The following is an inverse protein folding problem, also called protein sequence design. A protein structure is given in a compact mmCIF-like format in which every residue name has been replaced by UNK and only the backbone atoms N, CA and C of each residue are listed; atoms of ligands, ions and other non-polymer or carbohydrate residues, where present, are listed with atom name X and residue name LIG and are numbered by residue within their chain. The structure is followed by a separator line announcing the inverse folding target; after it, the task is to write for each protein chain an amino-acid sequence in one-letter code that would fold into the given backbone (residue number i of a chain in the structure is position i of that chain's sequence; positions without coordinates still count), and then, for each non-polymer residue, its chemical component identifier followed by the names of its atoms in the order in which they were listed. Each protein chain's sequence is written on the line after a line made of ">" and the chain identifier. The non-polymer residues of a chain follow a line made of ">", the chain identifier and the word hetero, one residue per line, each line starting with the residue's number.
data_IF_556745268803
#
_entry.id   IF_556745268803
#
_cell.length_a   1.000
_cell.length_b   1.000
_cell.length_c   1.000
_cell.angle_alpha   90.00
_cell.angle_beta   90.00
_cell.angle_gamma   90.00
#
_symmetry.space_group_name_H-M   'P 1'
#
loop_
_entity.id
_entity.type
_entity.pdbx_description
1 polymer ?
#
# COMPACT_ATOMS: atom_id res chain seq x y z
N UNK A 1 -1.37 -9.04 -3.85
CA UNK A 1 -2.73 -7.78 -2.73
C UNK A 1 -1.91 -7.03 -2.04
N UNK A 2 -1.52 -6.38 -2.59
CA UNK A 2 -0.12 -4.93 -2.44
C UNK A 2 -0.10 -3.68 -2.81
N UNK A 3 -1.41 -2.71 -2.52
CA UNK A 3 -1.13 -1.37 -3.16
C UNK A 3 -2.13 -0.68 -2.42
N UNK A 4 -2.86 -0.90 -1.75
CA UNK A 4 -3.88 -0.21 -0.94
C UNK A 4 -3.26 0.74 0.36
N UNK A 5 -2.65 -0.58 1.23
CA UNK A 5 -2.39 -0.37 2.40
C UNK A 5 -0.67 0.53 3.10
N UNK A 6 -0.27 1.17 1.74
CA UNK A 6 1.10 1.66 1.90
C UNK A 6 0.93 2.95 1.43
N UNK A 7 -0.07 3.45 0.37
CA UNK A 7 -0.26 4.68 -0.19
C UNK A 7 -0.74 5.51 0.95
N UNK A 8 -0.29 6.98 0.44
CA UNK A 8 -1.49 8.32 0.65
C UNK A 8 -2.13 8.59 1.75
N UNK A 9 -1.37 9.38 2.32
CA UNK A 9 -2.30 10.46 3.28
C UNK A 9 -3.43 10.66 2.23
N UNK A 10 -4.45 10.75 3.22
CA UNK A 10 -6.10 10.78 2.76
C UNK A 10 -5.91 11.63 1.52
N UNK A 11 -6.86 11.54 0.55
CA UNK A 11 -6.10 12.48 -0.85
C UNK A 11 -6.79 13.21 -0.35
N UNK A 12 -7.73 13.50 0.59
CA UNK A 12 -8.50 14.48 0.75
C UNK A 12 -7.60 15.94 1.62
N UNK A 13 -6.31 15.35 2.47
CA UNK A 13 -5.80 15.91 2.97
C UNK A 13 -4.57 16.21 2.24
N UNK A 14 -4.59 15.40 1.22
CA UNK A 14 -3.35 15.78 0.40
C UNK A 14 -3.83 17.11 -0.55
N UNK A 15 -4.98 16.86 -0.40
CA UNK A 15 -5.60 18.16 -1.13
C UNK A 15 -5.23 19.59 -0.55
N UNK A 16 -5.88 19.45 0.75
CA UNK A 16 -5.59 20.31 1.70
C UNK A 16 -4.19 20.86 2.07
N UNK A 17 -2.96 20.24 1.84
CA UNK A 17 -1.61 20.54 1.97
C UNK A 17 -1.14 21.01 0.47
N UNK A 18 -1.93 20.48 -0.24
CA UNK A 18 -1.82 21.75 -2.08
C UNK A 18 -2.12 23.13 -1.93
N UNK A 19 -3.17 22.93 -1.04
CA UNK A 19 -3.58 24.42 -1.26
C UNK A 19 -3.03 25.63 -0.35
N UNK A 20 -2.39 24.75 1.03
CA UNK A 20 -2.13 25.51 1.88
C UNK A 20 -0.72 26.13 1.45
N UNK A 21 0.36 25.09 0.90
CA UNK A 21 1.22 25.17 -0.18
C UNK A 21 1.45 26.45 -1.04
N UNK A 22 0.44 26.09 -2.29
CA UNK A 22 -0.01 27.12 -3.18
C UNK A 22 -0.51 28.76 -2.57
N UNK A 23 -1.38 28.44 -1.29
CA UNK A 23 -1.38 29.69 -0.45
C UNK A 23 0.25 30.31 -0.22
N UNK A 24 0.66 29.37 0.40
CA UNK A 24 1.85 30.09 1.01
C UNK A 24 2.70 30.29 0.03
N UNK A 25 3.39 29.85 -0.93
CA UNK A 25 3.84 30.43 -2.43
C UNK A 25 3.50 31.75 -2.83
N UNK A 26 2.23 31.78 -3.34
CA UNK A 26 1.08 33.29 -3.74
C UNK A 26 1.69 33.95 -2.42
N UNK A 27 1.96 34.31 -0.99
CA UNK A 27 2.14 35.24 -0.13
C UNK A 27 3.73 35.29 -0.33
N UNK A 28 4.85 34.39 -0.32
CA UNK A 28 6.09 34.75 -0.49
C UNK A 28 6.48 35.16 -2.10
N UNK A 29 5.84 35.06 -2.56
CA UNK A 29 6.04 35.64 -4.41
C UNK A 29 5.35 36.52 -4.20
N UNK A 30 4.48 37.34 -3.86
CA UNK A 30 3.93 38.81 -3.50
C UNK A 30 4.85 39.37 -2.15
N UNK A 31 5.48 38.78 -1.53
CA UNK A 31 6.28 39.27 -0.61
C UNK A 31 7.47 39.35 -1.42
N UNK A 32 8.16 38.32 -1.88
CA UNK A 32 9.05 39.15 -3.04
C UNK A 32 9.15 39.81 -4.16
N UNK A 33 8.14 40.30 -4.85
CA UNK A 33 7.93 40.78 -6.05
C UNK A 33 7.69 42.56 -5.46
N UNK A 34 7.29 42.33 -4.06
CA UNK A 34 7.04 44.04 -3.16
C UNK A 34 8.29 44.59 -3.10
N UNK A 35 9.02 43.66 -2.42
CA UNK A 35 10.03 44.32 -1.67
C UNK A 35 11.77 44.18 -2.75
N UNK A 36 11.62 43.44 -3.54
CA UNK A 36 12.85 43.02 -4.94
C UNK A 36 12.38 43.83 -6.37
N UNK A 37 11.25 44.94 -6.46
CA UNK A 37 10.66 45.02 -7.64
C UNK A 37 11.72 46.36 -7.18
N UNK A 38 12.59 46.55 -8.81
CA UNK A 38 13.74 47.63 -8.89
C UNK A 38 12.32 48.52 -9.84
N UNK A 39 12.70 50.09 -9.17
CA UNK A 39 12.02 51.52 -10.06
C UNK A 39 12.74 51.39 -11.69
N UNK A 40 11.43 51.30 -12.04
CA UNK A 40 11.98 51.53 -13.49
C UNK A 40 12.29 53.17 -14.09
N UNK A 41 12.94 53.31 -15.03
CA UNK A 41 12.78 54.66 -15.16
C UNK A 41 11.95 54.89 -16.92
N UNK A 42 10.85 55.64 -16.02
CA UNK A 42 9.83 56.35 -17.12
C UNK A 42 10.71 57.44 -18.28
N UNK A 43 11.10 57.96 -17.45
CA UNK A 43 11.35 59.01 -18.63
C UNK A 43 13.17 58.80 -18.84
N UNK A 44 13.86 59.16 -20.06
CA UNK A 44 15.49 59.28 -19.43
C UNK A 44 15.81 60.23 -19.83
N UNK A 45 15.05 61.77 -18.72
CA UNK A 45 16.16 63.04 -18.53
C UNK A 45 16.14 62.89 -17.37
N UNK A 46 15.63 62.38 -16.33
CA UNK A 46 16.01 61.77 -15.21
C UNK A 46 15.84 60.88 -14.34
N UNK A 47 17.38 60.48 -14.30
CA UNK A 47 17.62 59.74 -13.36
C UNK A 47 17.26 59.04 -12.31
N UNK A 48 16.93 57.84 -11.63
CA UNK A 48 16.60 57.09 -10.61
C UNK A 48 17.42 57.44 -9.80
N UNK A 49 16.72 58.65 -8.65
CA UNK A 49 17.69 59.06 -7.41
C UNK A 49 17.56 58.48 -6.28
N UNK A 50 16.52 56.96 -6.11
CA UNK A 50 16.54 55.92 -5.11
C UNK A 50 16.61 54.51 -5.10
N UNK A 51 17.81 53.88 -4.99
CA UNK A 51 17.33 52.35 -5.21
C UNK A 51 17.02 51.63 -3.73
N UNK A 52 15.99 50.83 -3.93
CA UNK A 52 15.12 50.21 -2.94
C UNK A 52 16.72 49.28 -1.95
N UNK A 53 16.88 49.46 -0.99
CA UNK A 53 18.45 48.82 -0.19
C UNK A 53 17.53 47.21 -0.55
N UNK A 54 18.44 46.18 -1.34
CA UNK A 54 18.62 45.09 -1.66
C UNK A 54 17.88 44.34 -2.55
N UNK A 55 17.55 45.33 -3.62
CA UNK A 55 16.70 45.34 -4.98
C UNK A 55 17.85 44.76 -5.40
N UNK A 56 16.96 43.22 -6.22
CA UNK A 56 18.08 42.40 -7.12
C UNK A 56 18.51 42.85 -8.62
N UNK A 57 19.05 42.54 -9.18
CA UNK A 57 19.55 43.03 -10.60
C UNK A 57 18.40 42.56 -11.37
N UNK A 58 17.75 43.74 -12.33
CA UNK A 58 16.61 43.25 -13.27
C UNK A 58 16.57 41.87 -14.41
N UNK A 59 17.78 41.61 -14.35
CA UNK A 59 18.28 40.24 -14.87
C UNK A 59 18.23 38.87 -13.87
N UNK A 60 18.38 38.94 -12.81
CA UNK A 60 18.12 38.05 -11.46
C UNK A 60 16.41 38.15 -11.51
N UNK A 61 15.53 39.51 -11.21
CA UNK A 61 14.59 39.18 -10.88
C UNK A 61 14.08 39.02 -11.98
N UNK A 62 14.18 39.39 -13.09
CA UNK A 62 13.26 38.43 -13.99
C UNK A 62 13.68 36.82 -14.18
N UNK A 63 14.73 36.29 -13.92
CA UNK A 63 14.97 35.10 -13.83
C UNK A 63 13.87 34.12 -13.03
N UNK A 64 14.47 34.79 -11.69
CA UNK A 64 13.66 34.32 -10.47
C UNK A 64 11.83 34.71 -10.79
N UNK A 65 11.39 35.72 -11.05
CA UNK A 65 10.30 35.62 -11.31
C UNK A 65 9.56 34.71 -12.20
N UNK A 66 10.06 34.20 -13.41
CA UNK A 66 9.67 33.39 -14.63
C UNK A 66 10.08 31.23 -13.79
N UNK A 67 10.82 31.63 -12.80
CA UNK A 67 10.89 30.41 -12.43
C UNK A 67 9.68 30.50 -10.85
N UNK A 68 9.06 31.15 -10.33
CA UNK A 68 7.98 31.58 -9.03
C UNK A 68 6.89 31.31 -9.84
N UNK A 69 6.69 31.68 -11.31
CA UNK A 69 5.65 31.51 -11.79
C UNK A 69 5.26 30.15 -12.41
N UNK A 70 6.56 29.54 -13.18
CA UNK A 70 6.42 28.46 -13.52
C UNK A 70 6.26 27.35 -12.02
N UNK A 71 6.69 27.62 -10.74
CA UNK A 71 6.51 26.56 -10.02
C UNK A 71 4.72 26.88 -9.60
N UNK A 72 4.31 28.07 -9.79
CA UNK A 72 2.62 28.30 -9.33
C UNK A 72 1.96 27.46 -10.47
N UNK A 73 2.12 27.54 -11.20
CA UNK A 73 1.69 26.94 -12.29
C UNK A 73 1.66 25.13 -12.45
N UNK A 74 2.94 25.09 -11.82
CA UNK A 74 3.11 23.62 -11.63
C UNK A 74 2.44 23.01 -10.82
N UNK A 75 2.07 23.61 -9.60
CA UNK A 75 1.39 23.65 -8.38
C UNK A 75 -0.22 23.54 -8.67
N UNK A 76 -0.68 24.45 -9.22
CA UNK A 76 -1.96 24.58 -9.85
C UNK A 76 -2.33 23.28 -10.65
N UNK A 77 -1.88 22.85 -11.63
CA UNK A 77 -1.83 21.82 -11.97
C UNK A 77 -1.79 20.73 -11.50
N UNK A 78 -0.90 20.49 -11.03
CA UNK A 78 -0.85 19.24 -9.27
C UNK A 78 -2.34 19.37 -8.61
N UNK A 79 -2.53 20.60 -8.42
CA UNK A 79 -4.14 20.58 -7.67
C UNK A 79 -5.01 20.33 -8.84
N UNK A 80 -5.04 20.77 -9.86
CA UNK A 80 -6.22 19.87 -10.84
C UNK A 80 -6.30 18.66 -11.23
N UNK A 81 -4.90 17.79 -11.16
CA UNK A 81 -5.09 16.20 -11.16
C UNK A 81 -5.21 15.79 -9.85
N UNK A 82 -4.85 16.28 -9.05
CA UNK A 82 -5.41 15.84 -7.67
C UNK A 82 -7.05 15.79 -7.34
N UNK A 83 -7.92 17.27 -7.93
CA UNK A 83 -9.04 17.29 -7.77
C UNK A 83 -9.86 15.95 -8.78
N UNK A 84 -9.08 16.20 -10.07
CA UNK A 84 -9.82 15.15 -10.70
C UNK A 84 -9.28 13.71 -10.37
N UNK A 85 -8.27 13.66 -9.14
CA UNK A 85 -8.18 12.16 -8.86
C UNK A 85 -8.73 12.36 -7.36
N UNK A 86 -9.47 12.96 -7.01
CA UNK A 86 -10.68 12.92 -5.61
C UNK A 86 -11.53 12.03 -6.09
N UNK A 87 -12.00 10.37 -5.12
CA UNK A 87 -12.94 10.10 -5.46
C UNK A 87 -14.11 11.07 -5.16
N UNK A 88 -15.12 10.36 -6.73
CA UNK A 88 -16.35 11.40 -6.94
C UNK A 88 -17.39 11.38 -5.91
N UNK A 89 -17.23 10.41 -4.96
CA UNK A 89 -18.00 10.00 -3.59
C UNK A 89 -17.27 10.83 -2.25
N UNK A 90 -17.65 11.97 -1.86
CA UNK A 90 -17.46 12.09 -0.87
C UNK A 90 -17.87 10.87 0.09
N UNK A 91 -17.40 10.69 1.33
CA UNK A 91 -17.94 9.76 2.23
C UNK A 91 -18.60 11.18 3.30
N UNK A 92 -19.79 11.42 3.08
CA UNK A 92 -20.55 12.17 3.64
C UNK A 92 -21.92 12.34 3.40
N UNK A 93 -22.72 12.29 4.45
CA UNK A 93 -24.70 12.39 3.97
C UNK A 93 -25.15 12.72 3.19
N UNK A 94 -24.29 13.51 2.12
CA UNK A 94 -25.08 14.22 1.27
C UNK A 94 -24.75 13.54 -0.40
N UNK A 95 -23.74 12.55 -0.58
CA UNK A 95 -24.51 11.44 -1.79
C UNK A 95 -25.65 10.84 -1.23
N UNK A 96 -26.42 10.84 -2.72
CA UNK A 96 -27.76 10.27 -2.30
C UNK A 96 -27.61 8.98 -1.68
N UNK A 97 -28.43 9.28 -0.50
CA UNK A 97 -28.32 8.08 1.23
C UNK A 97 -28.44 7.06 0.25
N UNK A 98 -29.01 6.34 -0.50
CA UNK A 98 -29.07 4.92 -1.24
C UNK A 98 -28.05 4.26 -2.03
N UNK A 99 -27.17 4.91 -2.23
CA UNK A 99 -26.17 4.33 -3.56
C UNK A 99 -24.65 3.40 -2.41
N UNK A 100 -24.49 4.53 -1.98
CA UNK A 100 -23.53 3.83 -0.73
C UNK A 100 -23.19 2.63 0.23
N UNK A 101 -24.95 2.99 0.60
CA UNK A 101 -24.80 2.33 2.03
C UNK A 101 -25.46 0.73 1.19
N UNK A 102 -25.94 0.56 0.15
CA UNK A 102 -26.46 -0.66 -0.45
C UNK A 102 -25.02 -1.23 -1.12
N UNK A 103 -23.88 -0.43 -1.93
CA UNK A 103 -22.66 -1.04 -1.62
C UNK A 103 -22.07 -1.41 -0.24
N UNK A 104 -22.18 -0.43 0.44
CA UNK A 104 -21.46 -1.55 1.12
C UNK A 104 -21.75 -2.54 2.41
N UNK A 105 -23.40 -2.79 2.30
CA UNK A 105 -24.10 -3.91 2.51
C UNK A 105 -24.05 -5.11 1.85
N UNK A 106 -23.65 -5.12 -0.08
CA UNK A 106 -23.44 -6.14 -0.53
C UNK A 106 -21.84 -6.44 -0.69
N UNK A 107 -20.89 -5.39 -0.09
CA UNK A 107 -19.99 -5.77 0.21
C UNK A 107 -19.61 -6.54 1.43
N UNK A 108 -20.31 -6.49 2.69
CA UNK A 108 -20.37 -7.27 3.74
C UNK A 108 -21.36 -8.55 3.41
N UNK A 109 -22.40 -8.82 2.47
CA UNK A 109 -22.70 -9.73 2.50
C UNK A 109 -21.58 -10.49 1.53
N UNK A 110 -20.87 -10.27 0.31
CA UNK A 110 -19.59 -10.36 -0.10
C UNK A 110 -18.72 -11.71 1.04
N UNK A 111 -17.67 -10.55 2.00
CA UNK A 111 -16.84 -10.44 3.05
C UNK A 111 -17.49 -11.93 3.69
N UNK A 112 -19.15 -11.74 4.02
CA UNK A 112 -19.84 -12.77 4.84
C UNK A 112 -19.27 -14.24 3.76
N UNK A 113 -19.75 -14.50 2.69
CA UNK A 113 -20.01 -15.25 1.67
C UNK A 113 -18.38 -15.71 1.66
N UNK A 114 -17.39 -15.03 1.41
CA UNK A 114 -15.86 -15.59 1.66
C UNK A 114 -15.45 -15.62 2.32
N UNK A 115 -15.35 -15.94 3.49
CA UNK A 115 -14.91 -16.06 4.51
C UNK A 115 -15.93 -17.06 4.92
N UNK A 116 -17.10 -17.54 4.79
CA UNK A 116 -17.91 -19.06 4.95
C UNK A 116 -17.27 -19.98 4.32
N UNK A 117 -16.47 -19.79 2.97
CA UNK A 117 -16.22 -20.68 2.00
C UNK A 117 -15.00 -20.99 2.42
N UNK A 118 -13.79 -20.01 3.06
CA UNK A 118 -12.87 -19.74 3.48
C UNK A 118 -12.82 -21.17 4.93
N UNK A 119 -13.69 -20.85 5.84
CA UNK A 119 -13.93 -21.61 7.02
C UNK A 119 -13.74 -23.05 6.82
N UNK A 120 -14.79 -23.39 5.80
CA UNK A 120 -15.21 -24.44 4.94
C UNK A 120 -14.02 -25.23 4.79
N UNK A 121 -13.74 -24.68 3.33
CA UNK A 121 -12.14 -25.27 2.99
C UNK A 121 -10.79 -24.92 4.01
N UNK A 122 -10.91 -24.46 4.68
CA UNK A 122 -9.94 -24.67 6.03
C UNK A 122 -10.40 -26.23 6.80
N UNK A 123 -11.64 -26.56 7.14
CA UNK A 123 -12.05 -27.76 7.96
C UNK A 123 -11.80 -28.83 7.20
N UNK A 124 -12.14 -28.73 5.80
CA UNK A 124 -11.72 -29.92 5.04
C UNK A 124 -9.91 -30.08 5.18
N UNK A 125 -9.87 -28.95 4.64
CA UNK A 125 -8.15 -29.32 4.89
C UNK A 125 -7.53 -30.13 6.27
N UNK A 126 -8.10 -29.09 7.13
CA UNK A 126 -8.21 -30.00 8.91
C UNK A 126 -8.18 -31.91 8.92
N UNK A 127 -9.18 -32.07 8.10
CA UNK A 127 -10.06 -33.25 7.98
C UNK A 127 -8.85 -34.15 7.40
N UNK A 128 -8.94 -33.75 6.08
CA UNK A 128 -7.73 -34.88 5.24
C UNK A 128 -5.85 -34.53 6.10
N UNK A 129 -5.63 -33.78 6.44
CA UNK A 129 -4.64 -33.77 7.75
C UNK A 129 -4.71 -34.46 8.30
N UNK A 130 -5.96 -34.90 9.04
CA UNK A 130 -5.88 -35.47 10.53
C UNK A 130 -5.83 -36.49 9.60
N UNK A 131 -6.64 -37.18 8.41
CA UNK A 131 -6.91 -38.45 7.48
C UNK A 131 -5.35 -39.25 7.14
N UNK A 132 -4.80 -38.29 7.30
CA UNK A 132 -2.83 -38.67 6.25
C UNK A 132 -2.07 -38.84 7.17
N UNK A 133 -2.33 -38.05 9.07
CA UNK A 133 -1.44 -38.05 9.80
C UNK A 133 -1.74 -39.74 10.45
N UNK A 134 -3.13 -40.02 10.59
CA UNK A 134 -4.11 -41.50 10.87
C UNK A 134 -3.40 -42.54 10.44
N UNK A 135 -3.62 -42.32 8.84
CA UNK A 135 -3.13 -43.78 8.13
C UNK A 135 -1.74 -43.53 8.42
N UNK A 136 -0.61 -42.65 8.09
CA UNK A 136 0.81 -42.59 8.29
C UNK A 136 1.51 -43.29 9.71
N UNK A 137 0.66 -43.18 10.66
CA UNK A 137 0.64 -43.82 12.01
C UNK A 137 0.35 -45.29 12.03
N UNK A 138 -0.73 -45.26 11.00
CA UNK A 138 -1.19 -46.78 11.07
C UNK A 138 0.12 -47.17 10.11
N UNK A 139 0.53 -47.09 8.70
CA UNK A 139 1.60 -48.00 8.28
C UNK A 139 2.82 -47.89 9.28
N UNK A 140 2.76 -46.79 10.26
CA UNK A 140 4.39 -47.27 10.87
C UNK A 140 4.21 -48.31 12.06
N UNK A 141 2.88 -48.68 12.43
CA UNK A 141 2.58 -49.24 13.48
C UNK A 141 2.35 -50.99 12.76
N UNK A 142 1.75 -51.09 11.83
CA UNK A 142 1.96 -52.55 10.88
C UNK A 142 3.27 -52.18 10.89
N UNK A 143 4.27 -51.51 10.13
CA UNK A 143 5.46 -52.39 9.96
C UNK A 143 6.45 -52.55 11.48
N UNK A 144 5.89 -51.20 12.18
CA UNK A 144 6.76 -51.82 13.69
C UNK A 144 6.49 -52.96 14.11
N UNK A 145 5.19 -53.59 14.00
CA UNK A 145 4.62 -55.04 14.53
C UNK A 145 5.18 -56.04 13.61
N UNK A 146 4.89 -55.61 12.35
CA UNK A 146 5.75 -56.64 11.19
C UNK A 146 7.25 -57.12 11.47
N UNK A 147 7.94 -56.25 11.94
CA UNK A 147 9.42 -56.03 12.29
C UNK A 147 9.37 -56.90 13.88
N UNK A 148 8.53 -56.59 14.78
CA UNK A 148 8.67 -57.82 16.09
C UNK A 148 8.42 -58.91 15.52
N UNK A 149 7.22 -59.16 14.41
CA UNK A 149 6.77 -60.74 14.81
C UNK A 149 7.96 -61.45 14.15
N UNK A 150 8.51 -61.26 13.24
CA UNK A 150 10.07 -61.42 12.14
C UNK A 150 10.81 -61.60 12.79
N UNK A 151 11.09 -61.58 13.94
CA UNK A 151 12.17 -61.43 14.94
C UNK A 151 12.09 -62.36 16.23
N UNK A 152 10.53 -63.00 16.20
CA UNK A 152 10.42 -63.61 17.62
C UNK A 152 10.11 -65.20 16.79
N UNK A 153 10.26 -65.38 15.74
CA UNK A 153 10.32 -67.02 14.79
C UNK A 153 11.63 -67.27 14.99
N UNK A 154 12.16 -67.43 15.50
CA UNK A 154 13.34 -68.38 15.51
C UNK A 154 13.56 -70.03 15.90
N UNK A 155 12.85 -70.94 15.11
CA UNK A 155 12.98 -72.34 15.38
C UNK A 155 14.41 -73.13 15.88
N UNK A 156 14.19 -72.73 17.50
CA UNK A 156 15.30 -74.21 17.63
C UNK A 156 14.77 -75.64 17.11
N UNK A 157 15.79 -75.92 16.03
CA UNK A 157 15.39 -77.28 16.13
C UNK A 157 17.46 -78.18 16.66
N UNK A 158 17.10 -78.64 17.20
CA UNK A 158 17.93 -79.92 16.99
C UNK A 158 17.17 -80.98 18.00
N UNK A 159 17.21 -82.52 17.27
CA UNK A 159 17.16 -83.28 17.65
C UNK A 159 18.23 -84.26 17.75
N UNK A 160 19.47 -84.88 18.67
CA UNK A 160 19.70 -85.81 18.90
C UNK A 160 19.32 -87.01 18.54
N UNK A 161 19.95 -87.76 17.13
CA UNK A 161 19.74 -89.16 17.34
C UNK A 161 20.03 -89.93 16.27
N UNK A 162 21.81 -90.95 16.08
CA UNK A 162 22.14 -91.61 15.23
C UNK A 162 21.00 -93.06 15.30
N UNK A 163 21.60 -94.28 14.02
CA UNK A 163 22.77 -94.90 13.75
C UNK A 163 22.45 -95.60 12.70
N UNK A 164 24.12 -95.99 12.13
CA UNK A 164 24.67 -97.12 11.45
C UNK A 164 23.98 -97.07 9.73
N UNK A 165 25.06 -97.31 9.10
CA UNK A 165 25.26 -98.47 8.11
C UNK A 165 26.15 -98.37 7.14
N UNK A 166 27.24 -99.14 7.20
CA UNK A 166 28.00 -99.47 6.26
C UNK A 166 29.36 -98.42 5.40
#
# INVERSE_FOLDING_TARGET
>A
MDNAELTHMDRLTQTQNSIDDLIRIMYSTLGYLSRKASFKQINPNFPVTQAIQGADPEEVFEANRKELVHDFLLKAKQLELLISSLPSTPPGPTSVEGDDADEFEDLEREVRSVNGEYLEALGEAESLHAQLQASLAGVLETRSTSTATTSSSAPTADPTAAPVAS
#
